data_IF_405428024666
#
_entry.id   IF_405428024666
#
_cell.length_a   1.000
_cell.length_b   1.000
_cell.length_c   1.000
_cell.angle_alpha   90.00
_cell.angle_beta   90.00
_cell.angle_gamma   90.00
#
_symmetry.space_group_name_H-M   'P 1'
#
loop_
_entity.id
_entity.type
_entity.pdbx_description
1 polymer ?
#
# COMPACT_ATOMS: atom_id res chain seq x y z
N UNK A 1 24.10 13.05 6.98
CA UNK A 1 24.17 11.76 6.02
C UNK A 1 23.94 12.95 4.80
N UNK A 2 22.31 13.71 4.97
CA UNK A 2 21.87 14.27 3.64
C UNK A 2 22.50 15.28 2.90
N UNK A 3 23.80 16.08 4.02
CA UNK A 3 24.96 16.91 3.50
C UNK A 3 26.05 16.59 2.62
N UNK A 4 26.31 15.18 3.08
CA UNK A 4 27.26 14.36 2.59
C UNK A 4 26.81 13.85 1.33
N UNK A 5 25.94 13.83 0.63
CA UNK A 5 25.83 13.32 -0.31
C UNK A 5 24.43 13.80 -1.34
N UNK A 6 23.62 15.44 -1.14
CA UNK A 6 23.06 16.10 -1.62
C UNK A 6 23.33 15.92 -3.28
N UNK A 7 22.47 15.90 -3.96
CA UNK A 7 22.25 15.45 -5.56
C UNK A 7 22.86 13.58 -5.93
N UNK A 8 23.30 13.59 -4.77
CA UNK A 8 23.66 11.27 -5.42
C UNK A 8 22.76 10.88 -5.07
N UNK A 9 21.53 10.67 -4.17
CA UNK A 9 20.99 10.21 -3.80
C UNK A 9 19.48 10.95 -3.45
N UNK A 10 18.24 10.13 -3.64
CA UNK A 10 17.15 10.28 -3.20
C UNK A 10 16.56 10.00 -2.03
N UNK A 11 16.30 10.62 -0.60
CA UNK A 11 16.30 9.94 0.20
C UNK A 11 14.60 9.18 0.00
N UNK A 12 14.35 7.84 0.47
CA UNK A 12 13.06 7.15 0.58
C UNK A 12 12.99 7.13 2.05
N UNK A 13 11.30 7.14 2.44
CA UNK A 13 11.06 6.74 3.67
C UNK A 13 11.07 4.73 3.63
N UNK A 14 10.76 4.39 5.23
CA UNK A 14 10.31 2.75 4.81
C UNK A 14 9.18 3.23 5.00
N UNK A 15 8.00 1.70 4.66
CA UNK A 15 6.92 1.48 5.05
C UNK A 15 7.02 0.89 6.63
N UNK A 16 6.36 0.81 7.27
CA UNK A 16 5.43 0.56 8.42
C UNK A 16 4.05 -0.02 8.13
N UNK A 17 3.86 -1.12 9.04
CA UNK A 17 2.73 -1.81 9.20
C UNK A 17 1.73 -1.13 9.77
N UNK A 18 0.30 -1.28 9.61
CA UNK A 18 -0.65 -0.36 10.12
C UNK A 18 -0.54 -0.73 11.44
N UNK A 19 -1.95 0.01 12.56
CA UNK A 19 -2.36 -0.05 13.55
C UNK A 19 -2.56 -1.57 13.97
N UNK A 20 -3.48 -2.19 13.06
CA UNK A 20 -3.86 -3.56 13.77
C UNK A 20 -2.37 -4.81 13.80
N UNK A 21 -1.15 -4.71 12.45
CA UNK A 21 -0.22 -5.24 12.77
C UNK A 21 0.65 -5.21 13.79
N UNK A 22 0.68 -3.95 13.99
CA UNK A 22 1.78 -3.21 15.30
C UNK A 22 1.07 -4.06 16.53
N UNK A 23 -0.40 -3.73 16.54
CA UNK A 23 -0.83 -4.35 17.99
C UNK A 23 -1.28 -5.76 18.23
N UNK A 24 -1.32 -6.49 17.19
CA UNK A 24 -1.24 -7.94 16.65
C UNK A 24 0.74 -8.57 17.08
N UNK A 25 1.57 -7.55 16.58
CA UNK A 25 3.07 -7.86 17.03
C UNK A 25 3.16 -7.86 18.52
N UNK A 26 2.52 -6.53 19.08
CA UNK A 26 2.77 -6.98 20.40
C UNK A 26 1.94 -7.53 21.07
N UNK A 27 0.95 -8.01 21.21
CA UNK A 27 0.50 -8.49 21.80
C UNK A 27 0.13 -10.26 21.59
N UNK A 28 0.72 -10.85 20.30
CA UNK A 28 0.82 -12.16 19.80
C UNK A 28 -0.36 -12.60 19.52
N UNK A 29 -0.62 -14.04 19.52
CA UNK A 29 -1.67 -14.54 19.51
C UNK A 29 -3.16 -14.54 20.06
N UNK A 30 -3.07 -13.50 21.17
CA UNK A 30 -4.07 -13.25 21.77
C UNK A 30 -4.75 -12.47 21.37
N UNK A 31 -4.04 -11.83 20.66
CA UNK A 31 -4.82 -10.56 19.76
C UNK A 31 -6.19 -10.81 19.11
N UNK A 32 -6.59 -11.86 18.68
CA UNK A 32 -7.18 -12.19 18.15
C UNK A 32 -8.32 -12.78 19.18
N UNK A 33 -8.48 -12.90 20.08
CA UNK A 33 -9.52 -13.20 21.23
C UNK A 33 -9.47 -11.99 21.58
N UNK A 34 -8.61 -10.68 21.57
CA UNK A 34 -9.36 -9.50 22.27
C UNK A 34 -10.39 -8.58 21.70
N UNK A 35 -10.43 -9.65 20.15
CA UNK A 35 -11.59 -9.05 19.34
C UNK A 35 -13.30 -8.79 20.35
N UNK A 36 -12.83 -9.86 21.17
CA UNK A 36 -14.22 -10.47 21.37
C UNK A 36 -13.87 -11.03 23.28
N UNK A 37 -12.89 -10.82 23.93
CA UNK A 37 -12.94 -11.02 25.31
C UNK A 37 -12.34 -9.26 26.10
N UNK A 38 -12.12 -8.94 25.09
CA UNK A 38 -11.99 -7.24 25.64
C UNK A 38 -11.93 -6.29 24.69
N UNK A 39 -12.34 -5.98 24.19
CA UNK A 39 -12.50 -5.36 22.39
C UNK A 39 -12.48 -3.83 22.87
N UNK A 40 -12.71 -3.04 24.30
CA UNK A 40 -12.27 -2.20 24.49
C UNK A 40 -11.31 -1.90 24.86
N UNK A 41 -10.64 -2.41 25.81
CA UNK A 41 -9.01 -2.75 25.59
C UNK A 41 -8.23 -2.60 24.31
N UNK A 42 -8.38 -3.39 23.75
CA UNK A 42 -7.99 -3.42 22.27
C UNK A 42 -8.16 -2.36 21.71
N UNK A 43 -9.19 -1.43 21.24
CA UNK A 43 -9.30 -0.44 20.62
C UNK A 43 -8.44 0.81 21.44
N UNK A 44 -8.01 0.90 22.92
CA UNK A 44 -7.34 1.65 23.12
C UNK A 44 -5.70 1.21 23.29
N UNK A 45 -5.33 0.00 22.79
CA UNK A 45 -3.75 -0.65 22.30
C UNK A 45 -3.90 -0.14 20.96
N UNK A 46 -4.74 0.05 20.02
CA UNK A 46 -4.63 0.49 18.49
C UNK A 46 -4.75 2.07 18.46
N UNK A 47 -5.27 2.40 19.29
CA UNK A 47 -5.04 3.99 19.27
C UNK A 47 -3.60 4.65 19.76
N UNK A 48 -2.61 3.62 20.57
CA UNK A 48 -1.58 4.16 21.13
C UNK A 48 -0.76 3.69 19.78
N UNK A 49 -0.85 2.30 19.26
CA UNK A 49 -0.25 1.68 17.92
C UNK A 49 -0.34 2.90 16.75
N UNK A 50 -1.39 3.68 16.57
CA UNK A 50 -1.66 4.84 15.65
C UNK A 50 -1.10 5.46 15.80
N UNK A 51 -0.88 6.26 16.90
CA UNK A 51 -0.16 7.73 17.86
C UNK A 51 1.23 7.32 17.12
N UNK A 52 2.06 6.28 17.79
CA UNK A 52 3.39 5.89 17.33
C UNK A 52 3.46 5.78 15.95
N UNK A 53 2.98 5.19 15.22
CA UNK A 53 2.86 5.08 13.66
C UNK A 53 3.08 6.44 13.03
N UNK A 54 2.44 7.14 13.04
CA UNK A 54 2.13 8.87 13.33
C UNK A 54 3.49 9.84 13.83
N UNK A 55 3.79 9.37 14.72
CA UNK A 55 5.45 10.07 15.33
C UNK A 55 6.00 9.31 14.42
N UNK A 56 6.22 8.30 14.58
CA UNK A 56 7.57 7.43 13.49
C UNK A 56 7.53 8.07 11.99
N UNK A 57 6.73 8.19 11.65
CA UNK A 57 6.41 8.60 10.27
C UNK A 57 6.70 9.70 9.66
N UNK A 58 6.45 10.65 11.01
CA UNK A 58 7.10 12.05 11.05
C UNK A 58 8.49 12.01 11.27
N UNK A 59 8.95 11.53 11.61
CA UNK A 59 10.47 11.73 12.28
C UNK A 59 10.82 11.15 10.78
N UNK A 60 10.84 10.27 10.00
CA UNK A 60 10.96 9.64 8.98
C UNK A 60 11.40 10.97 7.90
N UNK A 61 9.62 11.65 7.70
CA UNK A 61 9.69 12.51 6.92
C UNK A 61 10.35 13.87 6.76
N UNK A 62 10.75 14.06 8.26
CA UNK A 62 11.67 15.42 8.83
C UNK A 62 12.72 14.87 8.64
N UNK A 63 13.45 13.30 8.69
CA UNK A 63 14.60 13.12 8.20
C UNK A 63 15.27 13.13 6.55
N UNK A 64 13.93 12.71 5.88
CA UNK A 64 13.99 12.27 4.45
C UNK A 64 13.67 13.37 3.71
N UNK A 65 12.79 14.42 4.50
CA UNK A 65 12.34 15.71 3.30
C UNK A 65 11.84 15.47 2.27
N UNK A 66 11.60 16.24 1.49
CA UNK A 66 10.75 16.37 -0.12
C UNK A 66 11.83 16.35 -0.91
N UNK A 67 10.85 15.82 -2.15
CA UNK A 67 11.92 15.16 -3.39
C UNK A 67 10.99 15.69 -4.45
N UNK A 68 11.06 16.79 -5.17
CA UNK A 68 10.45 17.51 -5.89
C UNK A 68 8.92 18.30 -5.56
N UNK A 69 8.79 18.55 -4.51
CA UNK A 69 7.74 18.57 -3.90
C UNK A 69 6.72 17.30 -2.99
N UNK A 70 7.35 15.79 -2.86
CA UNK A 70 6.68 14.71 -3.00
C UNK A 70 7.62 13.85 -1.65
N UNK A 71 7.41 12.81 -1.67
CA UNK A 71 7.82 11.82 -0.84
C UNK A 71 8.06 10.78 -1.57
N UNK A 72 9.21 10.12 -1.45
CA UNK A 72 9.56 8.89 -1.88
C UNK A 72 8.99 7.56 -0.84
N UNK A 73 8.16 6.60 -1.34
CA UNK A 73 7.96 6.00 -0.01
C UNK A 73 8.99 4.40 -0.47
N UNK A 74 8.67 3.62 0.36
CA UNK A 74 9.59 2.66 0.89
C UNK A 74 9.95 1.76 -0.48
N UNK A 75 8.74 1.42 -1.39
CA UNK A 75 8.75 1.03 -2.42
C UNK A 75 9.50 1.48 -4.09
N UNK A 76 10.07 2.87 -3.16
CA UNK A 76 10.32 3.62 -4.52
C UNK A 76 9.50 4.60 -5.57
N UNK A 77 8.05 4.49 -5.23
CA UNK A 77 7.19 5.10 -5.61
C UNK A 77 6.85 6.55 -5.16
N UNK A 78 7.04 8.04 -5.92
CA UNK A 78 7.09 8.77 -5.52
C UNK A 78 5.52 9.19 -5.49
N UNK A 79 5.31 9.89 -4.16
CA UNK A 79 4.01 10.38 -4.16
C UNK A 79 3.84 12.36 -3.80
N UNK A 80 2.81 12.59 -4.20
CA UNK A 80 2.68 14.08 -4.14
C UNK A 80 2.49 14.77 -2.28
N UNK A 81 2.96 15.76 -1.96
CA UNK A 81 3.34 15.96 -0.55
C UNK A 81 4.24 15.58 0.38
N UNK A 82 3.73 15.62 1.74
CA UNK A 82 4.06 14.75 2.81
C UNK A 82 3.34 12.99 2.87
N UNK A 83 4.25 12.41 2.22
CA UNK A 83 3.32 10.76 2.23
C UNK A 83 3.72 9.66 3.36
N UNK A 84 2.43 9.03 3.57
CA UNK A 84 2.58 7.85 4.19
C UNK A 84 3.05 7.14 3.29
N UNK A 85 3.88 5.93 3.94
CA UNK A 85 4.60 4.97 2.09
C UNK A 85 4.22 3.42 2.87
N UNK A 86 3.65 2.95 1.96
CA UNK A 86 3.55 1.74 2.39
C UNK A 86 3.03 1.22 3.84
N UNK A 87 1.83 1.50 3.76
CA UNK A 87 0.63 1.25 5.23
C UNK A 87 0.71 -0.21 4.61
N UNK A 88 0.52 -1.10 5.60
CA UNK A 88 -0.05 -2.63 5.18
C UNK A 88 -1.19 -2.65 6.20
N UNK A 89 -2.03 -3.25 5.96
CA UNK A 89 -3.40 -3.75 6.34
C UNK A 89 -3.23 -5.51 6.20
N UNK A 90 -2.18 -6.17 6.98
CA UNK A 90 -1.43 -7.27 6.23
C UNK A 90 -2.88 -8.39 7.25
N UNK A 91 -3.27 -8.07 8.94
CA UNK A 91 -3.88 -8.34 9.35
C UNK A 91 -5.40 -8.61 8.86
N UNK A 92 -5.75 -7.69 8.00
CA UNK A 92 -7.35 -8.21 7.33
C UNK A 92 -7.70 -9.41 6.72
N UNK A 93 -6.03 -10.34 6.40
CA UNK A 93 -6.16 -11.40 5.66
C UNK A 93 -6.74 -12.37 6.70
N UNK A 94 -6.68 -11.94 7.91
CA UNK A 94 -7.18 -12.57 9.37
C UNK A 94 -8.38 -12.60 10.06
N UNK A 95 -8.86 -11.42 9.48
CA UNK A 95 -9.91 -11.05 10.30
C UNK A 95 -11.04 -10.55 9.38
N UNK A 96 -12.43 -10.66 10.45
CA UNK A 96 -13.55 -10.27 8.86
C UNK A 96 -13.60 -9.11 8.52
N UNK A 97 -14.54 -8.16 7.64
CA UNK A 97 -14.35 -7.12 6.95
C UNK A 97 -15.23 -6.25 8.31
N UNK A 98 -16.33 -6.71 8.99
CA UNK A 98 -16.76 -5.80 10.16
C UNK A 98 -15.52 -5.65 11.40
N UNK A 99 -14.47 -6.60 11.49
CA UNK A 99 -13.54 -6.07 12.43
C UNK A 99 -12.81 -5.25 12.08
N UNK A 100 -12.71 -5.74 11.15
CA UNK A 100 -11.96 -4.38 10.04
C UNK A 100 -12.65 -2.84 10.22
N UNK A 101 -13.54 -2.89 9.45
CA UNK A 101 -14.68 -1.67 10.48
C UNK A 101 -14.67 -0.83 11.04
N UNK A 102 -14.85 -1.79 12.27
CA UNK A 102 -14.81 -1.50 13.33
C UNK A 102 -13.68 -0.94 14.35
N UNK A 103 -12.76 -1.71 14.08
CA UNK A 103 -11.17 -1.92 14.86
C UNK A 103 -9.78 -0.94 13.82
N UNK A 104 -10.07 -1.70 12.49
CA UNK A 104 -8.87 -0.93 11.83
C UNK A 104 -9.33 0.36 11.17
N UNK A 105 -10.57 0.27 10.43
CA UNK A 105 -10.17 1.35 9.28
C UNK A 105 -10.14 2.56 9.84
N UNK A 106 -10.93 3.21 11.60
CA UNK A 106 -11.07 4.19 12.35
C UNK A 106 -9.63 5.18 12.16
N UNK A 107 -8.51 4.15 12.05
CA UNK A 107 -7.14 4.82 12.76
C UNK A 107 -6.06 4.69 11.22
N UNK A 108 -6.89 3.53 10.64
CA UNK A 108 -6.23 3.88 8.80
C UNK A 108 -6.59 4.97 8.68
N UNK A 109 -7.89 5.41 8.47
CA UNK A 109 -8.00 7.02 8.09
C UNK A 109 -7.57 7.55 8.86
N UNK A 110 -7.49 7.65 10.52
CA UNK A 110 -6.89 8.87 10.69
C UNK A 110 -5.50 9.20 9.96
N UNK A 111 -4.64 8.19 9.96
CA UNK A 111 -3.17 7.66 9.75
C UNK A 111 -3.43 8.67 8.22
N UNK A 112 -3.84 8.15 7.40
CA UNK A 112 -4.09 8.61 5.96
C UNK A 112 -4.36 9.67 5.57
N UNK A 113 -5.33 10.31 6.41
CA UNK A 113 -6.04 11.79 6.37
C UNK A 113 -5.03 12.56 7.33
N UNK A 114 -3.84 12.32 7.87
CA UNK A 114 -2.87 13.06 8.87
C UNK A 114 -1.63 13.20 8.04
N UNK A 115 -1.87 12.96 6.66
CA UNK A 115 -0.77 13.60 5.40
C UNK A 115 -1.44 13.48 3.78
N UNK A 116 -0.27 14.70 3.23
CA UNK A 116 -1.27 14.72 1.94
C UNK A 116 -1.52 13.87 1.17
N UNK A 117 -0.82 12.42 1.19
CA UNK A 117 -1.51 11.27 0.60
C UNK A 117 -0.60 9.66 0.70
N UNK A 118 -1.52 8.82 0.71
CA UNK A 118 -1.20 7.43 1.40
C UNK A 118 -0.78 6.78 -0.06
N UNK A 119 0.09 5.76 0.65
CA UNK A 119 0.51 4.08 0.00
C UNK A 119 -0.08 3.08 1.25
N UNK A 120 -0.85 2.68 -0.21
CA UNK A 120 -1.77 1.41 1.00
C UNK A 120 -1.12 -0.20 0.04
N UNK A 121 -0.62 -0.45 0.92
CA UNK A 121 -0.29 -2.30 0.66
C UNK A 121 -1.34 -3.07 1.18
N UNK A 122 -2.07 -4.12 -0.04
CA UNK A 122 -2.91 -4.72 0.58
C UNK A 122 -2.46 -6.26 -0.33
N UNK A 123 -3.20 -7.60 0.24
CA UNK A 123 -3.36 -8.74 -0.07
C UNK A 123 -4.48 -9.17 -0.80
N UNK A 124 -4.23 -10.34 -1.69
CA UNK A 124 -5.24 -10.96 -2.63
C UNK A 124 -6.73 -11.83 -1.20
N UNK A 125 -5.92 -12.58 -0.52
CA UNK A 125 -6.59 -12.56 0.98
C UNK A 125 -7.27 -11.97 1.51
N UNK A 126 -6.81 -10.71 1.50
CA UNK A 126 -8.20 -10.15 1.60
C UNK A 126 -8.91 -9.21 1.02
N UNK A 127 -9.06 -9.90 0.30
CA UNK A 127 -10.32 -9.48 -1.21
C UNK A 127 -11.49 -8.81 -0.34
N UNK A 128 -12.52 -9.33 0.51
CA UNK A 128 -13.32 -8.78 1.17
C UNK A 128 -13.19 -7.99 1.82
N UNK A 129 -12.05 -7.28 2.52
CA UNK A 129 -11.83 -5.85 3.10
C UNK A 129 -11.51 -4.84 1.70
N UNK A 130 -10.96 -5.30 0.73
CA UNK A 130 -10.44 -4.44 -0.18
C UNK A 130 -11.16 -3.22 -0.29
N UNK A 131 -12.37 -3.29 -0.88
CA UNK A 131 -13.74 -2.16 -0.84
C UNK A 131 -13.40 -1.20 0.45
N UNK A 132 -13.62 -1.81 1.69
CA UNK A 132 -13.90 -0.65 3.08
C UNK A 132 -11.84 -0.25 2.63
N UNK A 133 -11.17 -0.56 2.70
CA UNK A 133 -9.84 -0.14 2.55
C UNK A 133 -9.70 1.15 1.02
N UNK A 134 -10.28 0.65 0.08
CA UNK A 134 -9.90 1.78 -1.18
C UNK A 134 -10.45 2.99 -0.42
N UNK A 135 -11.66 2.89 0.17
CA UNK A 135 -13.18 3.89 0.19
C UNK A 135 -12.01 5.03 1.33
N UNK A 136 -11.23 4.56 1.69
CA UNK A 136 -10.52 5.08 2.80
C UNK A 136 -9.86 6.69 2.16
N UNK A 137 -10.20 7.68 2.96
CA UNK A 137 -9.79 8.93 2.17
C UNK A 137 -8.14 9.10 2.10
N UNK A 138 -7.37 10.09 1.19
CA UNK A 138 -6.13 9.55 1.69
C UNK A 138 -5.24 9.31 0.88
N UNK A 139 -5.70 7.58 0.42
CA UNK A 139 -5.23 6.75 -0.13
C UNK A 139 -5.07 7.12 -1.91
N UNK A 140 -3.86 7.07 -2.30
CA UNK A 140 -3.83 7.54 -3.47
C UNK A 140 -3.07 6.33 -4.22
N UNK A 141 -2.61 5.24 -3.80
CA UNK A 141 -2.12 4.46 -4.73
C UNK A 141 -2.31 3.53 -3.63
N UNK A 142 -3.07 2.15 -3.94
CA UNK A 142 -3.30 0.64 -3.37
C UNK A 142 -2.29 -0.21 -4.12
N UNK A 143 -1.58 -1.35 -3.35
CA UNK A 143 -0.97 -2.16 -4.08
C UNK A 143 -1.99 -3.52 -3.92
N UNK A 144 -2.23 -4.27 -4.65
CA UNK A 144 -2.65 -5.77 -4.25
C UNK A 144 -1.81 -6.64 -4.88
N UNK A 145 -1.39 -7.52 -3.74
CA UNK A 145 0.16 -8.42 -3.63
C UNK A 145 -0.85 -9.95 -4.26
N UNK A 146 -0.28 -10.77 -4.69
CA UNK A 146 -0.49 -11.66 -5.09
C UNK A 146 -0.66 -12.96 -4.10
N UNK A 147 -1.02 -13.56 -3.31
CA UNK A 147 -0.62 -14.64 -2.30
C UNK A 147 -0.72 -16.07 -2.70
N UNK A 148 -0.16 -17.13 -2.04
CA UNK A 148 -0.45 -18.32 -2.33
C UNK A 148 -1.29 -18.68 -2.39
N UNK A 149 -1.71 -19.93 -3.13
CA UNK A 149 -3.18 -20.34 -3.40
C UNK A 149 -4.46 -19.49 -3.46
N UNK A 150 -4.06 -18.20 -3.74
CA UNK A 150 -5.28 -17.40 -4.23
C UNK A 150 -5.17 -17.27 -5.97
N UNK A 151 -6.38 -16.56 -6.27
CA UNK A 151 -6.15 -16.22 -7.53
C UNK A 151 -5.25 -15.16 -7.82
N UNK A 152 -4.61 -14.66 -8.60
CA UNK A 152 -3.30 -13.41 -8.78
C UNK A 152 -4.50 -12.39 -8.99
N UNK A 153 -3.23 -11.75 -8.14
CA UNK A 153 -3.84 -10.28 -7.96
C UNK A 153 -4.68 -9.18 -9.06
N UNK A 154 -4.00 -9.57 -9.85
CA UNK A 154 -4.73 -8.83 -11.20
C UNK A 154 -6.19 -9.30 -11.89
N UNK A 155 -6.03 -10.51 -11.43
CA UNK A 155 -7.71 -11.20 -11.43
C UNK A 155 -9.07 -10.70 -10.01
N UNK A 156 -8.18 -10.76 -9.04
CA UNK A 156 -8.93 -10.13 -8.03
C UNK A 156 -9.19 -8.88 -7.88
N UNK A 157 -8.38 -7.62 -8.60
CA UNK A 157 -8.02 -6.35 -9.35
C UNK A 157 -9.60 -6.61 -10.57
N UNK A 158 -9.49 -7.25 -11.23
CA UNK A 158 -10.48 -7.00 -12.32
C UNK A 158 -12.19 -7.20 -11.68
N UNK A 159 -12.30 -8.29 -10.88
CA UNK A 159 -13.64 -8.24 -10.67
C UNK A 159 -13.94 -7.72 -9.28
N UNK A 160 -13.21 -6.79 -8.29
CA UNK A 160 -13.27 -5.13 -7.74
C UNK A 160 -13.32 -4.21 -8.09
N UNK A 161 -13.01 -3.97 -9.63
CA UNK A 161 -12.47 -2.63 -10.35
C UNK A 161 -13.33 -1.60 -10.01
N UNK A 162 -14.40 -1.76 -10.14
CA UNK A 162 -15.56 -0.61 -9.81
C UNK A 162 -15.37 -0.25 -8.10
N UNK A 163 -15.00 -1.51 -7.39
CA UNK A 163 -15.42 -0.81 -5.98
C UNK A 163 -14.44 -0.18 -5.58
N UNK A 164 -12.83 -0.67 -5.96
CA UNK A 164 -11.54 -0.20 -6.35
C UNK A 164 -11.31 1.31 -6.77
N UNK A 165 -12.12 2.06 -7.64
CA UNK A 165 -12.08 3.24 -8.66
C UNK A 165 -11.32 4.36 -7.76
N UNK A 166 -11.20 4.21 -6.60
CA UNK A 166 -10.38 5.73 -5.90
C UNK A 166 -8.77 5.44 -5.95
N UNK A 167 -8.19 4.38 -5.58
CA UNK A 167 -6.72 4.78 -5.50
C UNK A 167 -6.51 4.33 -6.75
N UNK A 168 -4.83 4.61 -7.43
CA UNK A 168 -4.22 4.24 -8.38
C UNK A 168 -3.70 2.39 -8.12
N UNK A 169 -4.57 2.22 -8.81
CA UNK A 169 -3.94 0.12 -8.70
C UNK A 169 -2.30 0.56 -9.07
N UNK A 170 -1.40 -0.57 -8.05
CA UNK A 170 -0.51 -1.31 -8.17
C UNK A 170 -0.28 -2.79 -8.21
N UNK A 171 -0.32 -2.96 -9.28
CA UNK A 171 0.04 -4.72 -9.51
C UNK A 171 1.51 -5.28 -9.88
N UNK A 172 1.93 -5.93 -9.43
CA UNK A 172 3.38 -7.02 -9.55
C UNK A 172 2.47 -7.76 -10.45
N UNK A 173 2.83 -8.05 -11.89
CA UNK A 173 2.93 -9.00 -12.90
C UNK A 173 3.91 -9.69 -13.72
N UNK A 174 3.57 -10.55 -14.22
CA UNK A 174 4.29 -11.44 -15.27
C UNK A 174 4.27 -10.55 -16.58
N UNK A 175 5.07 -11.06 -17.40
CA UNK A 175 5.04 -10.82 -18.80
C UNK A 175 3.89 -11.27 -19.39
N UNK A 176 3.26 -12.60 -19.51
CA UNK A 176 2.39 -13.02 -19.95
C UNK A 176 0.75 -12.45 -18.94
N UNK A 177 0.91 -11.82 -18.12
CA UNK A 177 -0.32 -10.93 -17.61
C UNK A 177 -0.45 -9.39 -18.20
N UNK A 178 0.96 -8.90 -17.93
CA UNK A 178 1.03 -7.53 -19.02
C UNK A 178 -0.04 -8.00 -20.33
N UNK A 179 0.94 -8.83 -21.12
CA UNK A 179 0.43 -9.02 -22.33
C UNK A 179 -1.27 -9.03 -22.51
N UNK A 180 -1.60 -10.00 -21.60
CA UNK A 180 -2.99 -10.62 -21.53
C UNK A 180 -3.63 -9.14 -21.00
N UNK A 181 -3.45 -8.23 -20.58
CA UNK A 181 -4.84 -7.17 -19.89
C UNK A 181 -4.05 -6.21 -20.42
N UNK A 182 -3.24 -5.57 -21.99
CA UNK A 182 -3.69 -4.43 -22.28
C UNK A 182 -4.20 -3.64 -22.38
N UNK A 183 -6.50 -3.87 -22.31
CA UNK A 183 -6.39 -3.20 -22.75
C UNK A 183 -7.33 -2.55 -21.37
N UNK A 184 -6.75 -3.53 -20.07
CA UNK A 184 -7.56 -2.64 -18.43
C UNK A 184 -6.36 -1.88 -18.56
N UNK A 185 -4.89 -2.11 -18.73
CA UNK A 185 -3.80 -1.28 -18.10
C UNK A 185 -4.21 0.18 -19.04
N UNK A 186 -4.46 0.36 -20.18
CA UNK A 186 -4.79 1.25 -21.07
C UNK A 186 -6.02 2.02 -20.65
N UNK A 187 -6.89 1.69 -20.31
CA UNK A 187 -8.10 2.36 -19.73
C UNK A 187 -8.01 3.24 -18.69
N UNK A 188 -6.87 2.92 -17.63
CA UNK A 188 -6.84 3.53 -16.07
C UNK A 188 -5.29 3.81 -16.25
N UNK A 189 -5.30 4.85 -15.08
CA UNK A 189 -3.41 4.67 -14.52
C UNK A 189 -3.87 3.19 -13.85
N UNK A 190 -2.25 2.84 -13.84
CA UNK A 190 -2.05 1.85 -13.21
C UNK A 190 -0.48 1.93 -13.26
N UNK A 191 0.69 1.42 -11.81
CA UNK A 191 1.80 1.10 -11.33
C UNK A 191 1.74 -0.10 -11.48
N UNK A 192 2.81 -0.39 -12.42
CA UNK A 192 3.38 -1.69 -12.68
C UNK A 192 4.95 -2.25 -12.21
N UNK A 193 4.46 -2.82 -11.16
CA UNK A 193 5.82 -3.73 -11.35
C UNK A 193 6.21 -4.56 -11.80
N UNK A 194 7.26 -5.13 -12.84
CA UNK A 194 7.68 -6.04 -13.56
C UNK A 194 9.54 -6.88 -12.66
N UNK A 195 9.27 -7.80 -12.39
CA UNK A 195 10.66 -8.08 -11.96
C UNK A 195 11.31 -8.81 -13.07
N UNK A 196 12.47 -8.21 -13.54
CA UNK A 196 12.87 -8.50 -14.83
C UNK A 196 14.28 -9.85 -14.52
N UNK A 197 14.42 -10.62 -15.23
CA UNK A 197 15.10 -11.62 -15.28
C UNK A 197 16.99 -11.26 -15.41
N UNK A 198 16.69 -10.64 -16.19
CA UNK A 198 18.17 -9.87 -16.49
C UNK A 198 17.82 -8.62 -17.17
N UNK A 199 19.12 -8.02 -17.67
CA UNK A 199 18.95 -6.32 -18.38
C UNK A 199 18.20 -6.42 -19.17
N UNK A 200 18.44 -7.37 -20.29
CA UNK A 200 17.59 -7.43 -21.54
C UNK A 200 16.63 -7.64 -21.73
N UNK A 201 15.57 -8.66 -20.80
CA UNK A 201 14.30 -9.04 -20.43
C UNK A 201 13.51 -7.06 -19.61
N UNK A 202 14.23 -6.50 -19.13
CA UNK A 202 14.10 -5.05 -18.46
C UNK A 202 14.28 -4.43 -19.97
N UNK A 203 14.95 -4.34 -20.45
CA UNK A 203 14.89 -3.32 -22.02
C UNK A 203 13.64 -3.83 -22.71
N UNK A 204 13.31 -4.92 -23.05
CA UNK A 204 12.64 -5.40 -23.92
C UNK A 204 11.03 -5.18 -23.49
N UNK A 205 11.31 -5.52 -22.14
CA UNK A 205 9.41 -4.48 -21.41
C UNK A 205 9.19 -3.41 -21.20
N UNK A 206 10.08 -2.45 -21.38
CA UNK A 206 10.73 -0.74 -21.27
C UNK A 206 9.99 -0.16 -22.85
N UNK A 207 10.64 -1.42 -23.30
CA UNK A 207 10.27 -1.09 -25.50
C UNK A 207 8.79 -1.68 -25.76
N UNK A 208 8.06 -2.74 -24.91
CA UNK A 208 6.94 -2.84 -25.17
C UNK A 208 5.79 -1.88 -24.41
N UNK A 209 6.05 -1.31 -23.47
CA UNK A 209 5.71 0.00 -22.91
C UNK A 209 6.10 1.33 -23.57
N UNK A 210 6.70 1.82 -24.19
CA UNK A 210 7.01 2.66 -24.94
C UNK A 210 6.07 2.26 -25.83
N UNK A 211 5.85 1.33 -26.82
CA UNK A 211 5.00 1.15 -27.92
C UNK A 211 3.86 1.07 -27.78
N UNK A 212 3.24 0.42 -26.01
CA UNK A 212 1.81 0.07 -26.43
C UNK A 212 1.17 1.48 -25.68
N UNK A 213 2.13 2.26 -24.57
CA UNK A 213 1.90 3.21 -23.74
C UNK A 213 2.56 4.51 -23.99
N UNK A 214 2.06 5.30 -25.39
CA UNK A 214 2.80 6.30 -25.81
C UNK A 214 2.97 7.68 -24.68
N UNK A 215 3.37 8.32 -24.22
CA UNK A 215 3.35 9.31 -23.48
C UNK A 215 2.67 10.14 -24.29
N UNK A 216 1.76 10.92 -23.84
CA UNK A 216 0.87 12.07 -25.20
C UNK A 216 1.56 13.27 -24.09
#
# INVERSE_FOLDING_TARGET
>A
KRQLYEGQFFPMTRGVSGALEMANTLRGSDFFYDFYEDPDALKELLKYCAHALVWYYDKQLEAAGQVFGGTITGFGEWLPGRAVGQLSEDTTTMISRAQFEEFGRPLTQKICTHYDSAFMHTHALSEHSLPAIASIPGIRAMELSSDPNTDRAVEVYKRNREALAGPVPVLRLTRGEIESNFELLKSQKTIVWYDASCMEDAQDMAALFAREFPVR
#
